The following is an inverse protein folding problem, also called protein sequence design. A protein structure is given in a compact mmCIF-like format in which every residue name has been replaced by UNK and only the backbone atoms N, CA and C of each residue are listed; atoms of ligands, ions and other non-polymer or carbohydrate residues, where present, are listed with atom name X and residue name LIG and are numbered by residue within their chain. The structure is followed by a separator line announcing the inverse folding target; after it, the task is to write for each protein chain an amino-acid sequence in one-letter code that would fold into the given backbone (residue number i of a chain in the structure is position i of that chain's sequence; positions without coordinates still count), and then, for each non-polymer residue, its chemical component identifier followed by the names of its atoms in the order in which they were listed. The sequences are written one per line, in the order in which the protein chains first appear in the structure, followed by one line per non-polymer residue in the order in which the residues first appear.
data_IF_208678534848
#
_entry.id   IF_208678534848
#
_cell.length_a   1.000
_cell.length_b   1.000
_cell.length_c   1.000
_cell.angle_alpha   90.00
_cell.angle_beta   90.00
_cell.angle_gamma   90.00
#
_symmetry.space_group_name_H-M   'P 1'
#
loop_
_entity.id
_entity.type
_entity.pdbx_description
1 polymer ?
#
# COMPACT_ATOMS: atom_id res chain seq x y z
N UNK A 1 3.64 -6.24 -12.11
CA UNK A 1 3.25 -4.75 -12.34
C UNK A 1 3.32 -4.00 -10.51
N UNK A 2 3.77 -2.59 -10.84
CA UNK A 2 3.37 -1.82 -9.13
C UNK A 2 2.08 -1.30 -9.12
N UNK A 3 2.11 -1.55 -7.99
CA UNK A 3 0.48 -1.43 -7.61
C UNK A 3 0.57 -0.42 -6.38
N UNK A 4 0.08 0.68 -6.27
CA UNK A 4 -0.21 1.57 -5.72
C UNK A 4 -1.76 1.25 -4.37
N UNK A 5 -1.50 0.69 -3.60
CA UNK A 5 -2.47 -0.10 -2.31
C UNK A 5 -2.75 1.42 -1.32
N UNK A 6 -3.90 1.76 -1.51
CA UNK A 6 -3.67 2.93 -0.11
C UNK A 6 -5.08 1.77 0.73
N UNK A 7 -4.68 2.05 2.14
CA UNK A 7 -5.17 1.56 3.07
C UNK A 7 -5.71 2.33 4.41
N UNK A 8 -6.15 2.41 5.29
CA UNK A 8 -6.10 2.58 6.73
C UNK A 8 -6.10 2.18 7.96
N UNK A 9 -5.52 2.02 8.54
CA UNK A 9 -4.37 1.77 10.09
C UNK A 9 -4.85 2.06 10.85
N UNK A 10 -5.72 1.78 12.08
CA UNK A 10 -5.68 2.63 13.65
C UNK A 10 -6.50 4.14 13.39
N UNK A 11 -7.25 4.15 12.36
CA UNK A 11 -7.54 5.73 11.72
C UNK A 11 -6.69 6.52 11.08
N UNK A 12 -6.01 6.10 10.85
CA UNK A 12 -4.40 6.60 9.79
C UNK A 12 -4.51 6.31 8.50
N UNK A 13 -4.92 6.79 7.45
CA UNK A 13 -4.73 6.97 5.85
C UNK A 13 -3.05 6.76 5.70
N UNK A 14 -2.82 5.49 4.90
CA UNK A 14 -1.58 5.46 4.10
C UNK A 14 -1.35 4.79 2.69
N UNK A 15 -0.62 4.71 2.00
CA UNK A 15 -0.47 4.27 0.77
C UNK A 15 1.04 3.23 0.47
N UNK A 16 1.44 2.01 -0.04
CA UNK A 16 2.27 1.96 -0.29
C UNK A 16 2.59 1.09 -1.43
N UNK A 17 3.39 1.01 -2.85
CA UNK A 17 3.79 1.11 -3.86
C UNK A 17 4.30 -0.46 -3.59
N UNK A 18 4.13 -1.37 -4.31
CA UNK A 18 4.39 -2.62 -4.69
C UNK A 18 3.96 -3.40 -5.69
N UNK A 19 5.09 -4.81 -5.62
CA UNK A 19 4.25 -5.87 -6.98
C UNK A 19 3.78 -6.69 -6.85
N UNK A 20 2.79 -6.55 -7.98
CA UNK A 20 1.64 -7.36 -8.26
C UNK A 20 1.69 -8.00 -9.66
N UNK A 21 0.99 -9.33 -9.50
CA UNK A 21 0.15 -10.02 -10.73
C UNK A 21 -0.86 -9.18 -10.95
N UNK A 22 -1.57 -8.56 -10.41
CA UNK A 22 -2.81 -7.99 -10.51
C UNK A 22 -3.12 -7.46 -9.24
N UNK A 23 -4.56 -5.97 -9.26
CA UNK A 23 -4.66 -5.74 -8.18
C UNK A 23 -4.82 -6.21 -6.70
N UNK A 24 -6.11 -7.22 -6.89
CA UNK A 24 -6.00 -7.92 -5.92
C UNK A 24 -4.95 -8.94 -4.84
N UNK A 25 -4.47 -9.27 -5.75
CA UNK A 25 -2.75 -9.42 -5.30
C UNK A 25 -2.10 -8.47 -4.52
N UNK A 26 -2.11 -7.54 -5.23
CA UNK A 26 -1.48 -6.85 -4.12
C UNK A 26 -2.03 -6.02 -3.32
N UNK A 27 -3.74 -5.85 -3.48
CA UNK A 27 -4.67 -5.75 -1.77
C UNK A 27 -3.95 -7.16 -1.21
N UNK A 28 -3.91 -8.31 -1.32
CA UNK A 28 -3.84 -9.20 -0.74
C UNK A 28 -2.68 -9.64 0.30
N UNK A 29 -1.43 -9.09 -0.37
CA UNK A 29 -0.06 -8.69 0.20
C UNK A 29 -0.26 -7.89 1.42
N UNK A 30 -0.75 -6.80 1.46
CA UNK A 30 -1.07 -5.36 2.17
C UNK A 30 -1.47 -6.13 4.07
N UNK A 31 -2.88 -6.90 3.23
CA UNK A 31 -4.07 -7.94 4.29
C UNK A 31 -2.90 -8.85 5.15
N UNK A 32 -1.90 -9.37 3.94
CA UNK A 32 -1.03 -10.60 4.78
C UNK A 32 -0.35 -9.94 5.96
N UNK A 33 0.54 -8.90 5.45
CA UNK A 33 1.05 -8.36 6.31
C UNK A 33 0.68 -7.47 7.54
N UNK A 34 -0.39 -6.32 7.08
CA UNK A 34 -1.58 -6.07 8.27
C UNK A 34 -2.94 -6.35 8.02
N UNK A 35 -3.16 -7.42 8.78
CA UNK A 35 -4.36 -7.73 8.96
C UNK A 35 -5.46 -7.05 9.02
N UNK A 36 -5.33 -5.69 10.13
CA UNK A 36 -5.87 -4.86 10.60
C UNK A 36 -6.24 -3.42 9.33
N UNK A 37 -5.79 -3.32 8.53
CA UNK A 37 -5.51 -2.62 7.75
C UNK A 37 -6.82 -2.56 6.64
N UNK A 38 -7.71 -1.81 6.51
CA UNK A 38 -8.99 -1.58 5.51
C UNK A 38 -8.29 -0.96 4.57
N UNK A 39 -8.46 -1.81 3.15
CA UNK A 39 -8.19 -1.58 1.76
C UNK A 39 -9.17 -0.71 1.23
N UNK A 40 -8.66 0.71 0.92
CA UNK A 40 -9.61 1.89 0.71
C UNK A 40 -9.19 1.63 -1.08
N UNK A 41 -8.54 1.46 -1.53
CA UNK A 41 -8.02 1.15 -3.39
C UNK A 41 -6.99 0.76 -3.82
N UNK A 42 -6.78 0.29 -4.61
CA UNK A 42 -5.71 -0.44 -5.25
C UNK A 42 -5.56 0.25 -6.53
N UNK A 43 -4.46 0.81 -7.35
CA UNK A 43 -4.24 1.41 -8.57
C UNK A 43 -3.30 1.02 -9.18
N UNK A 44 -2.95 1.17 -10.31
CA UNK A 44 -1.80 0.91 -11.21
C UNK A 44 -0.56 1.84 -10.35
N UNK A 45 0.76 1.60 -10.52
CA UNK A 45 1.60 3.42 -10.02
C UNK A 45 1.36 3.95 -10.93
N UNK A 46 1.43 5.42 -10.66
CA UNK A 46 1.60 6.29 -10.99
C UNK A 46 2.28 7.21 -11.20
N UNK A 47 3.51 6.34 -11.74
CA UNK A 47 4.82 7.29 -11.19
C UNK A 47 5.50 8.73 -11.02
N UNK A 48 4.74 9.45 -11.53
CA UNK A 48 4.98 10.76 -12.28
C UNK A 48 4.39 11.78 -10.35
N UNK A 49 2.48 10.44 -10.45
CA UNK A 49 1.90 11.05 -9.31
C UNK A 49 2.70 10.49 -7.95
N UNK A 50 3.25 9.65 -8.16
CA UNK A 50 3.42 8.63 -6.83
C UNK A 50 4.58 9.55 -6.07
N UNK A 51 5.89 9.90 -7.15
CA UNK A 51 7.19 10.69 -6.73
C UNK A 51 6.53 12.35 -6.15
N UNK A 52 5.22 12.34 -6.75
CA UNK A 52 5.04 14.00 -5.87
C UNK A 52 4.45 13.61 -4.08
N UNK A 53 4.01 12.71 -4.37
CA UNK A 53 3.51 12.11 -2.53
C UNK A 53 3.76 10.68 -2.38
N UNK A 54 5.05 10.66 -1.97
CA UNK A 54 6.23 9.51 -1.83
C UNK A 54 5.36 8.82 -1.07
N UNK A 55 5.20 7.25 -1.44
CA UNK A 55 4.55 6.00 -0.70
C UNK A 55 5.38 5.86 0.62
N UNK A 56 4.90 5.41 1.77
CA UNK A 56 5.74 5.08 3.02
C UNK A 56 6.39 3.54 2.34
N UNK A 57 7.07 2.70 3.08
CA UNK A 57 7.74 1.83 2.97
C UNK A 57 7.02 1.26 3.66
N UNK A 58 6.09 -0.50 3.34
CA UNK A 58 5.68 -1.56 4.41
C UNK A 58 6.79 -1.78 5.06
N UNK A 59 7.04 -1.38 6.22
CA UNK A 59 8.40 -1.99 7.21
C UNK A 59 9.54 -0.57 7.10
N UNK A 60 9.54 0.39 7.88
CA UNK A 60 10.28 -0.08 8.93
C UNK A 60 9.97 0.56 10.59
N UNK A 61 8.56 0.74 10.54
CA UNK A 61 8.46 1.54 11.62
C UNK A 61 7.09 0.34 12.88
N UNK A 62 7.73 -0.72 12.95
CA UNK A 62 7.63 -2.08 14.10
C UNK A 62 8.30 -2.27 14.71
N UNK A 63 9.68 -1.59 14.77
CA UNK A 63 10.86 -2.09 16.38
C UNK A 63 11.19 -0.16 16.19
N UNK A 64 10.34 0.14 17.83
CA UNK A 64 10.82 0.97 18.89
C UNK A 64 9.56 1.47 19.79
#
# INVERSE_FOLDING_TARGET
MQFTVGFKLNGKADHVVLDGQDALAAALKVKAELPEAVIMYVRPQNRRGDARHPSHALADDVVR
#
